data_IF_661856318287
#
_entry.id   IF_661856318287
#
_cell.length_a   1.000
_cell.length_b   1.000
_cell.length_c   1.000
_cell.angle_alpha   90.00
_cell.angle_beta   90.00
_cell.angle_gamma   90.00
#
_symmetry.space_group_name_H-M   'P 1'
#
loop_
_entity.id
_entity.type
_entity.pdbx_description
1 polymer ?
#
# COMPACT_ATOMS: atom_id res chain seq x y z
N UNK A 1 -25.72 -6.27 1.33
CA UNK A 1 -24.98 -7.98 1.27
C UNK A 1 -25.75 -8.73 2.48
N UNK A 2 -25.45 -10.03 2.20
CA UNK A 2 -25.25 -10.79 3.38
C UNK A 2 -24.97 -10.58 4.82
N UNK A 3 -23.99 -9.65 5.15
CA UNK A 3 -23.01 -9.28 6.10
C UNK A 3 -23.54 -8.00 6.60
N UNK A 4 -25.04 -7.30 6.05
CA UNK A 4 -25.32 -6.03 6.27
C UNK A 4 -25.74 -5.60 7.88
N UNK A 5 -26.41 -6.95 8.59
CA UNK A 5 -27.11 -6.72 9.33
C UNK A 5 -25.97 -6.62 10.88
N UNK A 6 -24.86 -6.56 10.26
CA UNK A 6 -23.30 -6.81 11.54
C UNK A 6 -22.53 -5.72 11.12
N UNK A 7 -22.29 -5.34 10.27
CA UNK A 7 -21.88 -4.07 9.93
C UNK A 7 -21.56 -2.75 10.22
N UNK A 8 -20.36 -1.81 10.34
CA UNK A 8 -21.19 -0.45 10.77
C UNK A 8 -20.99 0.27 9.56
N UNK A 9 -21.61 1.66 9.83
CA UNK A 9 -21.86 2.23 8.68
C UNK A 9 -20.44 2.73 7.43
N UNK A 10 -19.14 2.75 8.43
CA UNK A 10 -17.84 2.93 8.09
C UNK A 10 -17.35 1.60 7.80
N UNK A 11 -17.68 0.47 8.09
CA UNK A 11 -17.09 -0.72 7.83
C UNK A 11 -16.25 -1.01 5.88
N UNK A 12 -17.28 -0.33 5.30
CA UNK A 12 -17.16 -0.95 3.76
C UNK A 12 -15.85 0.01 3.57
N UNK A 13 -15.58 1.50 4.04
CA UNK A 13 -14.43 2.06 3.75
C UNK A 13 -13.60 1.85 4.64
N UNK A 14 -13.48 0.86 5.99
CA UNK A 14 -11.89 0.24 6.84
C UNK A 14 -11.61 -0.79 5.68
N UNK A 15 -12.59 -1.91 5.49
CA UNK A 15 -12.70 -2.53 4.42
C UNK A 15 -11.78 -2.29 3.05
N UNK A 16 -11.58 -1.43 2.30
CA UNK A 16 -11.68 -0.68 1.39
C UNK A 16 -10.29 -0.22 1.31
N UNK A 17 -9.78 0.27 2.22
CA UNK A 17 -8.42 0.85 3.05
C UNK A 17 -7.22 0.10 3.43
N UNK A 18 -7.81 -1.06 4.19
CA UNK A 18 -7.25 -2.55 4.65
C UNK A 18 -6.76 -2.74 3.36
N UNK A 19 -8.05 -3.63 2.43
CA UNK A 19 -7.53 -4.16 1.37
C UNK A 19 -6.13 -3.49 0.27
N UNK A 20 -6.53 -2.38 0.25
CA UNK A 20 -5.63 -1.37 -0.50
C UNK A 20 -4.30 -1.68 0.38
N UNK A 21 -3.77 -1.52 1.65
CA UNK A 21 -2.54 -1.19 2.55
C UNK A 21 -2.05 -3.11 2.29
N UNK A 22 -3.31 -3.76 2.21
CA UNK A 22 -2.78 -5.19 1.99
C UNK A 22 -2.05 -5.47 0.92
N UNK A 23 -2.23 -5.04 -0.19
CA UNK A 23 -2.27 -5.04 -1.85
C UNK A 23 -0.57 -4.78 -2.22
N UNK A 24 -0.70 -3.09 -1.15
CA UNK A 24 0.67 -2.65 -1.71
C UNK A 24 2.00 -3.84 -1.03
N UNK A 25 1.27 -3.82 0.36
CA UNK A 25 2.32 -5.03 1.39
C UNK A 25 2.68 -6.48 0.78
N UNK A 26 1.55 -6.78 -0.64
CA UNK A 26 1.62 -7.94 -1.37
C UNK A 26 2.54 -7.87 -2.84
N UNK A 27 2.80 -6.20 -2.93
CA UNK A 27 3.18 -6.14 -4.17
C UNK A 27 5.15 -5.92 -3.68
N UNK A 28 4.87 -5.68 -2.16
CA UNK A 28 6.67 -5.09 -1.53
C UNK A 28 6.97 -6.79 -0.88
N UNK A 29 6.23 -7.86 -0.57
CA UNK A 29 7.06 -8.79 -0.37
C UNK A 29 7.41 -9.93 -1.40
N UNK A 30 6.78 -9.40 -3.01
CA UNK A 30 6.96 -10.14 -4.11
C UNK A 30 7.65 -11.33 -4.69
N UNK A 31 8.61 -11.10 -4.20
CA UNK A 31 9.65 -12.11 -4.04
C UNK A 31 9.71 -13.28 -3.26
N UNK A 32 9.20 -12.99 -2.06
CA UNK A 32 8.99 -13.71 -1.05
C UNK A 32 10.88 -14.02 -0.61
N UNK A 33 11.83 -12.73 -0.91
CA UNK A 33 13.10 -12.83 -0.70
C UNK A 33 13.30 -12.01 0.76
N UNK A 34 12.30 -11.62 1.16
CA UNK A 34 12.63 -10.74 2.07
C UNK A 34 13.55 -9.27 2.51
N UNK A 35 13.39 -8.82 0.88
CA UNK A 35 13.95 -7.71 0.62
C UNK A 35 13.66 -6.77 0.85
N UNK A 36 12.29 -6.51 0.91
CA UNK A 36 12.12 -4.93 1.76
C UNK A 36 12.36 -5.63 3.14
N UNK A 37 13.02 -4.26 4.07
CA UNK A 37 12.20 -4.67 5.77
C UNK A 37 11.57 -3.77 6.14
N UNK A 38 11.72 -2.81 5.34
CA UNK A 38 10.51 -1.74 6.38
C UNK A 38 9.80 -0.41 5.14
N UNK A 39 8.36 0.25 5.33
CA UNK A 39 8.19 1.21 4.51
C UNK A 39 7.86 1.80 5.48
N UNK A 40 8.81 3.15 5.36
CA UNK A 40 7.89 4.30 6.31
C UNK A 40 7.30 5.29 5.34
N UNK A 41 5.72 5.89 5.96
CA UNK A 41 4.48 6.50 5.33
C UNK A 41 4.85 7.97 5.73
N UNK A 42 4.82 8.57 4.42
CA UNK A 42 4.55 10.45 5.19
C UNK A 42 3.12 10.48 4.55
N UNK A 43 2.33 10.94 4.96
CA UNK A 43 1.08 11.88 4.52
C UNK A 43 1.25 12.88 4.04
N UNK A 44 1.25 13.64 3.21
CA UNK A 44 1.22 15.18 2.52
C UNK A 44 -0.12 15.33 1.78
N UNK A 45 -0.04 16.96 1.74
CA UNK A 45 -1.54 17.74 1.27
C UNK A 45 -1.32 17.07 -0.46
N UNK A 46 -0.44 16.34 -1.60
CA UNK A 46 -0.35 16.30 -2.37
C UNK A 46 -0.58 14.93 -2.63
N UNK A 47 -0.28 13.85 -1.78
CA UNK A 47 -0.21 12.47 -1.91
C UNK A 47 0.08 11.97 -0.41
N UNK A 48 0.47 10.47 -0.88
CA UNK A 48 1.06 9.78 0.06
C UNK A 48 2.42 9.14 -0.35
N UNK A 49 3.74 9.70 -0.04
CA UNK A 49 5.40 8.64 -0.18
C UNK A 49 5.81 7.85 1.07
N UNK A 50 6.05 6.64 0.52
CA UNK A 50 6.32 5.83 1.11
C UNK A 50 7.66 5.01 0.85
N UNK A 51 8.44 5.42 1.42
CA UNK A 51 10.09 4.98 1.50
C UNK A 51 10.44 3.32 1.92
N UNK A 52 11.13 2.90 1.02
CA UNK A 52 11.61 1.67 1.47
C UNK A 52 12.70 1.48 1.85
N UNK A 53 13.05 0.93 3.11
CA UNK A 53 14.09 0.07 3.54
C UNK A 53 14.61 -1.24 3.35
N UNK A 54 15.63 -1.06 2.52
CA UNK A 54 15.70 -3.01 1.56
C UNK A 54 16.88 -3.14 1.76
N UNK A 55 16.95 -4.70 2.18
CA UNK A 55 18.47 -5.36 1.99
C UNK A 55 18.31 -5.59 0.64
N UNK A 56 19.75 -5.27 0.09
CA UNK A 56 19.92 -5.15 -1.06
C UNK A 56 19.13 -4.32 -2.34
N UNK A 57 19.14 -5.01 -3.26
CA UNK A 57 18.12 -3.88 -4.42
C UNK A 57 16.43 -4.36 -4.68
N UNK A 58 15.48 -4.07 -4.61
CA UNK A 58 14.05 -4.00 -4.07
C UNK A 58 13.48 -2.72 -5.22
N UNK A 59 14.05 -2.90 -6.61
CA UNK A 59 13.94 -1.83 -7.88
C UNK A 59 12.33 -2.72 -8.23
N UNK A 60 12.44 -3.75 -8.24
CA UNK A 60 11.35 -4.87 -9.11
C UNK A 60 10.28 -4.70 -7.66
N UNK A 61 10.53 -5.22 -7.16
CA UNK A 61 9.20 -4.82 -5.90
C UNK A 61 8.91 -3.70 -6.07
N UNK A 62 9.62 -2.37 -5.56
CA UNK A 62 8.90 -0.66 -5.74
C UNK A 62 8.18 -1.10 -7.16
N UNK A 63 8.96 -1.21 -8.62
CA UNK A 63 8.06 -1.00 -9.70
C UNK A 63 6.75 -1.69 -9.59
N UNK A 64 6.55 -2.89 -8.88
CA UNK A 64 4.84 -3.99 -9.12
C UNK A 64 3.91 -3.15 -8.15
N UNK A 65 4.86 -2.19 -6.89
CA UNK A 65 3.67 -2.20 -6.17
C UNK A 65 3.21 -0.21 -6.55
N UNK A 66 4.04 0.30 -6.94
CA UNK A 66 3.79 1.21 -7.72
C UNK A 66 2.53 1.16 -8.89
N UNK A 67 2.92 0.61 -9.87
CA UNK A 67 2.08 0.01 -10.64
C UNK A 67 0.83 -0.47 -10.25
N UNK A 68 0.48 -0.91 -8.93
CA UNK A 68 -0.76 -1.39 -8.59
C UNK A 68 -1.49 -0.54 -7.47
N UNK A 69 -0.80 0.39 -7.72
CA UNK A 69 -1.00 1.72 -6.23
C UNK A 69 -2.44 2.30 -6.76
N UNK A 70 -3.10 1.69 -7.68
CA UNK A 70 -4.75 2.38 -8.13
C UNK A 70 -5.85 2.04 -7.09
N UNK A 71 -5.47 1.12 -6.52
CA UNK A 71 -6.78 0.69 -5.40
C UNK A 71 -6.25 1.31 -4.23
N UNK A 72 -5.09 1.62 -4.11
CA UNK A 72 -4.64 3.08 -2.90
C UNK A 72 -5.61 4.14 -3.25
N UNK A 73 -5.16 4.48 -4.01
CA UNK A 73 -6.04 5.89 -4.84
C UNK A 73 -7.34 6.04 -4.72
N UNK A 74 -8.31 4.69 -5.30
CA UNK A 74 -9.48 4.69 -5.00
C UNK A 74 -10.37 4.87 -3.28
N UNK A 75 -9.11 3.93 -2.59
CA UNK A 75 -9.87 4.00 -1.53
C UNK A 75 -9.49 4.93 -0.12
N UNK A 76 -8.70 5.61 -0.48
CA UNK A 76 -7.76 6.96 0.57
C UNK A 76 -8.09 8.24 -0.13
N UNK A 77 -8.81 8.36 -1.79
CA UNK A 77 -8.72 9.45 -2.03
C UNK A 77 -7.41 10.16 -2.76
N UNK A 78 -5.87 9.67 -2.24
CA UNK A 78 -4.97 10.23 -2.58
C UNK A 78 -4.26 9.52 -3.09
N UNK A 79 -3.10 10.04 -4.14
CA UNK A 79 -1.95 8.56 -4.46
C UNK A 79 -0.98 8.55 -3.43
N UNK A 80 -0.28 7.32 -4.03
CA UNK A 80 1.03 6.71 -2.92
C UNK A 80 1.95 6.48 -4.25
N UNK A 81 3.11 7.50 -3.56
CA UNK A 81 4.10 7.61 -4.85
C UNK A 81 5.16 6.35 -3.44
N UNK A 82 5.61 4.84 -3.94
CA UNK A 82 6.49 4.36 -3.43
C UNK A 82 8.02 4.53 -4.02
N UNK A 83 8.81 4.50 -3.24
CA UNK A 83 10.90 5.06 -3.38
C UNK A 83 11.37 4.27 -2.75
N UNK A 84 12.59 3.74 -3.18
CA UNK A 84 13.86 3.75 -2.17
C UNK A 84 14.42 4.41 -1.04
N UNK A 85 14.16 4.35 0.06
CA UNK A 85 14.68 5.22 0.92
C UNK A 85 16.58 5.74 -0.11
N UNK A 86 17.20 7.10 0.20
CA UNK A 86 18.27 7.46 -0.45
C UNK A 86 19.33 6.55 0.53
#
# INVERSE_FOLDING_TARGET
GPYGAILADDDGTRVARLSALLRIAEYLERSKGQVVQRLDVRVRAEGVRGEVVASGDASVEIWDANRRSSLFRKAFGLPIEIVARP
#
